data_IF_167526987789
#
_entry.id   IF_167526987789
#
_cell.length_a   1.000
_cell.length_b   1.000
_cell.length_c   1.000
_cell.angle_alpha   90.00
_cell.angle_beta   90.00
_cell.angle_gamma   90.00
#
_symmetry.space_group_name_H-M   'P 1'
#
loop_
_entity.id
_entity.type
_entity.pdbx_description
1 polymer ?
#
# COMPACT_ATOMS: atom_id res chain seq x y z
N UNK A 1 24.14 -63.40 -50.00
CA UNK A 1 24.44 -61.92 -51.04
C UNK A 1 23.22 -60.91 -50.61
N UNK A 2 23.12 -60.70 -49.33
CA UNK A 2 22.43 -59.16 -49.75
C UNK A 2 22.77 -58.35 -48.48
N UNK A 3 22.96 -57.20 -48.46
CA UNK A 3 23.69 -56.34 -47.20
C UNK A 3 22.10 -55.58 -46.81
N UNK A 4 22.03 -55.59 -45.36
CA UNK A 4 20.76 -55.02 -44.89
C UNK A 4 21.48 -53.75 -44.00
N UNK A 5 21.72 -52.64 -44.33
CA UNK A 5 22.20 -51.30 -43.69
C UNK A 5 21.14 -50.89 -42.62
N UNK A 6 21.41 -51.20 -41.54
CA UNK A 6 20.49 -50.46 -40.37
C UNK A 6 21.15 -48.76 -40.27
N UNK A 7 19.78 -48.35 -40.18
CA UNK A 7 19.87 -46.80 -40.28
C UNK A 7 19.84 -46.79 -38.77
N UNK A 8 20.85 -46.18 -37.84
CA UNK A 8 20.29 -45.82 -36.44
C UNK A 8 19.58 -44.18 -36.71
N UNK A 9 18.63 -44.00 -36.21
CA UNK A 9 18.05 -43.10 -36.28
C UNK A 9 18.32 -42.43 -35.06
N UNK A 10 19.76 -40.99 -35.34
CA UNK A 10 19.46 -40.46 -34.03
C UNK A 10 18.70 -39.32 -33.18
N UNK A 11 17.63 -39.54 -32.42
CA UNK A 11 16.64 -38.79 -32.24
C UNK A 11 17.64 -37.32 -31.25
N UNK A 12 17.61 -36.12 -32.28
CA UNK A 12 18.69 -35.00 -31.08
C UNK A 12 17.51 -34.29 -30.48
N UNK A 13 17.38 -34.62 -29.04
CA UNK A 13 16.04 -33.77 -28.17
C UNK A 13 16.56 -32.70 -27.76
N UNK A 14 16.33 -30.99 -28.45
CA UNK A 14 16.74 -30.19 -28.47
C UNK A 14 16.26 -29.35 -26.95
N UNK A 15 16.62 -29.95 -26.05
CA UNK A 15 16.46 -28.93 -24.72
C UNK A 15 16.45 -27.65 -24.95
N UNK A 16 15.69 -26.70 -24.96
CA UNK A 16 15.14 -25.68 -24.89
C UNK A 16 15.55 -24.90 -24.17
N UNK A 17 16.57 -24.49 -23.20
CA UNK A 17 16.56 -23.72 -22.10
C UNK A 17 15.94 -22.55 -22.02
N UNK A 18 14.91 -22.21 -21.24
CA UNK A 18 14.36 -21.39 -21.32
C UNK A 18 14.40 -20.67 -20.36
N UNK A 19 15.82 -19.75 -20.71
CA UNK A 19 16.92 -18.39 -19.91
C UNK A 19 15.55 -17.50 -19.67
N UNK A 20 14.62 -17.36 -18.25
CA UNK A 20 14.41 -16.69 -17.68
C UNK A 20 15.29 -15.59 -17.42
N UNK A 21 15.45 -14.45 -18.19
CA UNK A 21 16.18 -13.74 -17.89
C UNK A 21 15.58 -12.70 -16.73
N UNK A 22 15.83 -13.22 -15.85
CA UNK A 22 15.95 -12.45 -14.35
C UNK A 22 16.09 -10.99 -14.75
N UNK A 23 15.43 -9.88 -15.11
CA UNK A 23 15.68 -8.73 -15.11
C UNK A 23 16.07 -8.16 -14.03
N UNK A 24 17.61 -7.90 -13.94
CA UNK A 24 18.30 -7.11 -12.61
C UNK A 24 16.84 -5.57 -12.63
N UNK A 25 16.07 -5.55 -11.28
CA UNK A 25 16.64 -4.25 -11.12
C UNK A 25 17.16 -3.20 -11.23
N UNK A 26 17.14 -2.22 -12.05
CA UNK A 26 18.15 -1.20 -12.30
C UNK A 26 18.58 -0.35 -10.99
N UNK A 27 19.59 -0.52 -10.35
CA UNK A 27 20.25 0.14 -8.93
C UNK A 27 19.54 1.39 -8.91
N UNK A 28 18.82 1.40 -8.38
CA UNK A 28 18.13 2.88 -7.18
C UNK A 28 19.37 3.92 -7.11
N UNK A 29 19.98 4.71 -7.20
CA UNK A 29 20.94 5.68 -7.16
C UNK A 29 20.74 6.28 -6.15
N UNK A 30 21.56 6.79 -5.44
CA UNK A 30 21.79 7.47 -3.93
C UNK A 30 21.40 8.76 -4.52
N UNK A 31 20.10 9.49 -4.16
CA UNK A 31 19.93 10.91 -4.29
C UNK A 31 18.71 10.91 -3.34
N UNK A 32 19.14 12.34 -2.50
CA UNK A 32 18.52 12.56 -1.51
C UNK A 32 17.19 13.04 -1.46
N UNK A 33 16.61 12.59 -0.59
CA UNK A 33 15.26 13.18 -0.49
C UNK A 33 15.35 14.68 0.03
N UNK A 34 15.21 15.98 -0.68
CA UNK A 34 15.24 17.53 0.61
C UNK A 34 14.48 17.63 1.40
N UNK A 35 14.80 18.51 2.39
CA UNK A 35 14.62 18.72 3.73
C UNK A 35 12.98 18.81 4.04
N UNK A 36 12.76 19.48 2.96
CA UNK A 36 11.28 20.11 2.71
C UNK A 36 10.64 19.13 2.16
N UNK A 37 10.83 18.28 1.47
CA UNK A 37 9.98 17.10 0.74
C UNK A 37 10.10 15.88 2.05
N UNK A 38 11.22 15.85 3.08
CA UNK A 38 11.09 14.67 3.66
C UNK A 38 10.02 15.57 4.98
N UNK A 39 10.11 16.50 4.87
CA UNK A 39 9.16 16.84 6.08
C UNK A 39 7.70 16.33 5.78
N UNK A 40 7.58 17.22 4.57
CA UNK A 40 6.20 16.88 3.62
C UNK A 40 5.59 14.88 3.67
N UNK A 41 6.65 14.40 3.64
CA UNK A 41 6.44 12.98 3.74
C UNK A 41 6.20 12.58 5.09
N UNK A 42 6.42 13.08 5.81
CA UNK A 42 6.22 12.64 7.84
C UNK A 42 4.67 13.73 7.77
N UNK A 43 4.61 14.77 7.04
CA UNK A 43 3.55 16.01 7.50
C UNK A 43 1.78 14.89 6.90
N UNK A 44 1.89 14.42 5.63
CA UNK A 44 1.49 13.65 4.70
C UNK A 44 0.69 12.99 5.37
N UNK A 45 1.90 12.01 5.59
CA UNK A 45 0.93 10.64 6.93
C UNK A 45 1.07 10.82 8.18
N UNK A 46 0.65 12.08 8.68
CA UNK A 46 0.23 12.83 10.16
C UNK A 46 1.17 11.66 11.01
N UNK A 47 2.75 11.27 10.73
CA UNK A 47 3.37 10.57 11.78
C UNK A 47 3.51 11.42 13.23
N UNK A 48 3.23 10.39 14.00
CA UNK A 48 3.12 10.61 15.62
C UNK A 48 4.06 9.77 16.12
N UNK A 49 3.97 10.21 17.29
CA UNK A 49 5.13 9.01 18.78
C UNK A 49 4.92 7.80 18.65
N UNK A 50 3.68 7.32 18.46
CA UNK A 50 2.89 5.91 17.94
C UNK A 50 3.38 4.81 17.34
N UNK A 51 3.90 6.05 15.82
CA UNK A 51 4.24 5.58 15.09
C UNK A 51 5.78 4.96 14.62
N UNK A 52 5.14 4.16 13.48
CA UNK A 52 6.78 2.94 13.47
C UNK A 52 7.00 3.07 12.03
N UNK A 53 7.85 4.23 11.25
CA UNK A 53 8.26 4.42 10.16
C UNK A 53 9.52 3.46 9.41
N UNK A 54 9.27 2.81 8.59
CA UNK A 54 9.92 2.22 8.05
C UNK A 54 10.23 2.85 6.60
N UNK A 55 11.64 2.76 6.48
CA UNK A 55 12.17 3.76 5.24
C UNK A 55 12.96 2.55 4.31
N UNK A 56 12.51 2.37 2.93
CA UNK A 56 12.83 1.68 2.14
C UNK A 56 14.11 1.83 1.24
N UNK A 57 15.19 1.42 1.20
CA UNK A 57 16.70 2.78 0.67
C UNK A 57 16.19 4.07 1.08
N UNK A 58 16.51 3.65 2.63
CA UNK A 58 17.14 4.86 3.37
C UNK A 58 18.35 5.89 3.48
N UNK A 59 19.22 5.19 2.73
CA UNK A 59 20.08 6.41 2.12
C UNK A 59 21.03 6.65 3.45
N UNK A 60 20.85 7.84 3.92
CA UNK A 60 22.01 8.50 5.15
C UNK A 60 21.00 8.65 6.31
N UNK A 61 19.83 7.64 5.87
CA UNK A 61 18.87 7.89 7.24
C UNK A 61 17.95 9.07 7.61
N UNK A 62 17.91 9.95 6.67
CA UNK A 62 17.15 11.69 7.11
C UNK A 62 15.95 11.07 7.18
N UNK A 63 15.14 10.63 6.82
CA UNK A 63 13.78 10.48 6.33
C UNK A 63 13.47 9.59 8.16
N UNK A 64 13.85 8.45 8.57
CA UNK A 64 14.09 8.07 10.35
C UNK A 64 14.46 8.97 11.07
N UNK A 65 15.81 9.55 10.71
CA UNK A 65 16.17 10.27 12.02
C UNK A 65 15.72 11.86 11.85
N UNK A 66 14.89 12.23 11.12
CA UNK A 66 13.84 13.06 11.23
C UNK A 66 12.67 13.07 11.80
N UNK A 67 11.89 11.92 11.63
CA UNK A 67 10.83 11.29 11.95
C UNK A 67 10.81 10.77 13.32
N UNK A 68 12.68 10.09 14.19
CA UNK A 68 12.54 10.63 15.27
C UNK A 68 12.20 11.93 16.36
N UNK A 69 13.76 12.79 15.56
CA UNK A 69 13.64 14.43 16.23
C UNK A 69 12.26 15.11 16.14
N UNK A 70 11.97 14.95 14.81
CA UNK A 70 10.46 16.01 15.03
C UNK A 70 9.22 15.78 15.38
N UNK A 71 8.86 14.06 15.33
CA UNK A 71 7.68 13.55 15.62
C UNK A 71 8.05 12.57 17.06
N UNK A 72 8.84 12.39 17.39
CA UNK A 72 8.75 11.27 18.31
C UNK A 72 8.67 9.98 17.89
N UNK A 73 8.60 9.48 16.83
CA UNK A 73 8.40 8.45 16.01
C UNK A 73 9.63 7.07 16.76
N UNK A 74 9.64 6.31 16.66
CA UNK A 74 10.76 5.32 16.29
C UNK A 74 10.54 4.49 15.25
N UNK A 75 11.70 4.39 14.11
CA UNK A 75 11.46 3.80 12.69
C UNK A 75 12.84 2.86 12.53
N UNK A 76 12.93 2.58 11.37
CA UNK A 76 14.04 1.61 10.97
C UNK A 76 14.13 1.98 9.43
N UNK A 77 15.05 2.30 8.71
CA UNK A 77 15.93 2.21 7.45
C UNK A 77 16.73 0.94 7.61
N UNK A 78 16.03 0.67 6.00
CA UNK A 78 17.19 -0.38 5.67
C UNK A 78 17.53 -0.08 3.82
N UNK A 79 18.93 -0.57 3.55
CA UNK A 79 19.83 0.04 2.75
C UNK A 79 20.85 -1.16 2.26
N UNK A 80 20.73 -1.50 1.29
CA UNK A 80 21.78 -2.20 1.05
C UNK A 80 22.98 -1.77 0.57
N UNK A 81 23.68 -0.45 0.40
CA UNK A 81 24.94 -0.30 0.51
C UNK A 81 25.28 0.13 2.40
N UNK A 82 26.04 -0.68 2.40
CA UNK A 82 26.72 -0.78 4.48
C UNK A 82 27.56 0.47 4.51
N UNK A 83 27.76 1.23 3.66
CA UNK A 83 28.71 2.18 3.65
C UNK A 83 27.56 3.74 4.07
N UNK A 84 26.08 3.60 3.43
CA UNK A 84 25.05 4.08 3.62
C UNK A 84 24.84 3.77 4.93
N UNK A 85 24.55 2.63 5.21
CA UNK A 85 24.25 1.96 7.09
C UNK A 85 24.55 2.83 7.74
N UNK A 86 26.28 2.61 7.10
CA UNK A 86 27.28 3.45 8.36
C UNK A 86 27.11 4.92 9.05
N UNK A 87 26.95 5.66 7.70
CA UNK A 87 26.88 7.09 7.61
C UNK A 87 25.31 7.61 8.24
N UNK A 88 24.63 6.60 8.31
CA UNK A 88 23.02 6.62 8.48
C UNK A 88 22.65 6.69 10.03
N UNK A 89 23.55 5.61 10.71
CA UNK A 89 23.70 5.41 12.39
C UNK A 89 24.98 6.38 12.64
N UNK A 90 26.02 7.15 12.18
CA UNK A 90 26.46 7.74 12.54
C UNK A 90 25.87 9.19 12.58
N UNK A 91 24.85 9.23 11.41
CA UNK A 91 24.09 10.44 11.68
C UNK A 91 23.11 10.53 12.48
N UNK A 92 22.11 9.41 12.55
CA UNK A 92 21.36 8.83 13.82
C UNK A 92 22.14 9.68 15.46
N UNK A 93 23.52 9.07 15.73
CA UNK A 93 23.76 9.57 16.89
C UNK A 93 24.37 10.90 17.32
N UNK A 94 24.58 11.43 15.65
CA UNK A 94 24.82 12.89 15.67
C UNK A 94 23.60 13.56 16.24
N UNK A 95 22.98 13.92 15.70
CA UNK A 95 21.06 13.71 15.85
C UNK A 95 20.33 13.30 17.24
N UNK A 96 21.10 12.38 18.25
CA UNK A 96 20.99 12.26 19.27
C UNK A 96 19.42 11.55 19.36
N UNK A 97 19.68 10.56 18.51
CA UNK A 97 18.13 9.53 18.55
C UNK A 97 18.31 8.25 18.13
N UNK A 98 19.52 7.80 18.70
CA UNK A 98 20.13 6.56 17.93
C UNK A 98 19.71 5.22 18.77
N UNK A 99 18.36 5.98 19.58
CA UNK A 99 17.60 4.52 20.58
C UNK A 99 16.23 4.46 19.75
N UNK A 100 15.89 5.19 18.81
CA UNK A 100 14.61 5.74 18.21
C UNK A 100 14.94 4.94 16.44
N UNK A 101 15.97 5.12 15.75
CA UNK A 101 16.16 5.51 14.40
C UNK A 101 17.05 4.36 14.39
N UNK A 102 16.84 3.62 14.11
CA UNK A 102 17.83 2.11 13.59
C UNK A 102 17.70 1.69 12.02
N UNK A 103 18.88 1.60 11.50
CA UNK A 103 19.48 1.18 10.13
C UNK A 103 20.04 -0.32 10.09
N UNK A 104 19.98 -0.91 9.14
CA UNK A 104 20.18 -2.32 8.71
C UNK A 104 20.92 -2.59 7.44
N UNK A 105 22.19 -3.01 7.42
CA UNK A 105 22.10 -3.70 5.98
C UNK A 105 21.39 -4.66 5.48
N UNK A 106 20.48 -4.76 4.39
CA UNK A 106 19.19 -5.10 4.39
C UNK A 106 18.44 -5.34 3.02
N UNK A 107 18.37 -6.40 2.11
CA UNK A 107 17.49 -6.14 0.88
C UNK A 107 15.98 -5.72 1.45
N UNK A 108 15.59 -5.13 0.96
CA UNK A 108 14.20 -4.14 0.62
C UNK A 108 12.83 -5.09 0.25
N UNK A 109 13.18 -5.66 -0.29
CA UNK A 109 12.41 -7.25 -1.07
C UNK A 109 12.50 -8.30 0.50
N UNK A 110 13.22 -8.66 0.85
CA UNK A 110 13.72 -9.43 1.98
C UNK A 110 13.11 -9.01 3.51
N UNK A 111 12.40 -7.60 3.36
CA UNK A 111 12.39 -6.67 4.62
C UNK A 111 10.91 -7.43 5.02
N UNK A 112 10.81 -7.52 6.44
CA UNK A 112 8.97 -7.42 7.02
C UNK A 112 8.59 -6.69 6.97
N UNK A 113 7.44 -5.90 6.48
CA UNK A 113 7.15 -5.24 6.49
C UNK A 113 5.84 -4.56 7.25
N UNK A 114 5.85 -5.73 7.88
CA UNK A 114 4.38 -6.24 8.88
C UNK A 114 4.06 -4.88 9.74
N UNK A 115 5.15 -4.62 11.01
CA UNK A 115 5.63 -4.07 11.85
C UNK A 115 5.67 -2.21 12.04
N UNK A 116 5.50 -2.04 10.28
CA UNK A 116 5.40 -0.49 9.94
C UNK A 116 3.97 0.25 10.19
N UNK A 117 3.66 1.23 10.93
CA UNK A 117 2.67 1.52 10.58
C UNK A 117 2.24 3.16 9.35
N UNK A 118 3.97 3.23 8.62
CA UNK A 118 4.19 4.02 7.66
C UNK A 118 5.21 3.23 7.23
N UNK A 119 5.21 3.59 5.74
CA UNK A 119 6.26 3.32 4.98
C UNK A 119 6.55 4.19 4.00
N UNK A 120 7.94 4.87 3.60
CA UNK A 120 8.51 5.85 3.31
C UNK A 120 9.37 5.39 2.31
N UNK A 121 9.23 5.49 0.77
CA UNK A 121 9.99 5.47 -0.15
C UNK A 121 10.56 6.72 -1.25
N UNK A 122 11.65 6.82 -1.51
CA UNK A 122 12.24 7.45 -2.89
C UNK A 122 12.91 6.42 -3.62
N UNK A 123 12.14 5.47 -4.33
CA UNK A 123 12.51 4.25 -5.30
C UNK A 123 11.75 4.88 -6.69
N UNK A 124 12.56 4.11 -7.58
CA UNK A 124 11.57 4.32 -8.91
C UNK A 124 10.41 3.36 -8.85
N UNK A 125 9.46 3.63 -10.01
CA UNK A 125 8.04 3.26 -10.04
C UNK A 125 8.49 2.04 -10.33
N UNK A 126 9.27 1.38 -10.78
CA UNK A 126 9.23 -0.03 -11.40
C UNK A 126 9.43 -0.86 -9.97
N UNK A 127 10.49 -0.48 -9.38
CA UNK A 127 10.70 -0.93 -7.63
C UNK A 127 9.22 -0.86 -6.98
N UNK A 128 8.39 0.57 -7.10
CA UNK A 128 7.45 0.65 -6.20
C UNK A 128 6.16 -0.47 -6.27
N UNK A 129 6.55 -0.94 -8.39
CA UNK A 129 5.43 -1.38 -8.70
C UNK A 129 5.29 -2.96 -8.04
N UNK A 130 7.22 -3.42 -7.90
CA UNK A 130 7.68 -4.78 -7.44
C UNK A 130 7.25 -4.82 -6.16
N UNK A 131 7.35 -4.14 -5.28
CA UNK A 131 6.43 -4.31 -3.78
C UNK A 131 5.28 -4.05 -3.83
N UNK A 132 4.41 -3.05 -4.32
CA UNK A 132 3.02 -3.51 -4.64
C UNK A 132 1.93 -4.42 -4.22
N UNK A 133 2.72 -5.98 -4.48
CA UNK A 133 1.50 -6.83 -3.84
C UNK A 133 2.19 -6.98 -2.30
N UNK A 134 3.35 -6.88 -1.76
CA UNK A 134 2.91 -7.28 -0.59
C UNK A 134 3.08 -5.47 0.58
N UNK A 135 2.93 -4.61 -0.67
CA UNK A 135 2.19 -3.12 0.26
C UNK A 135 0.50 -3.41 0.75
N UNK A 136 0.16 -3.92 0.03
CA UNK A 136 -1.46 -4.36 -0.28
C UNK A 136 -1.69 -5.60 0.51
N UNK A 137 -0.91 -6.28 1.30
CA UNK A 137 -0.78 -7.20 1.88
C UNK A 137 -0.91 -6.40 3.34
N UNK A 138 -0.49 -5.45 3.76
CA UNK A 138 -0.52 -4.70 4.76
C UNK A 138 -1.46 -4.35 5.86
N UNK A 139 -1.35 -4.09 7.09
CA UNK A 139 -2.77 -3.98 7.93
C UNK A 139 -3.75 -2.74 7.34
N UNK A 140 -4.57 -2.57 7.41
CA UNK A 140 -5.78 -1.70 6.61
C UNK A 140 -5.14 -0.29 7.21
N UNK A 141 -5.20 0.85 7.00
CA UNK A 141 -4.55 1.81 7.46
C UNK A 141 -3.54 2.19 7.59
N UNK A 142 -2.60 1.30 7.30
CA UNK A 142 -0.88 1.46 7.30
C UNK A 142 -0.42 2.29 5.83
N UNK A 143 -0.01 3.53 6.01
CA UNK A 143 0.28 4.82 5.36
C UNK A 143 1.71 4.60 4.61
N UNK A 144 1.61 4.63 3.21
CA UNK A 144 2.44 4.19 2.43
C UNK A 144 3.23 5.94 1.49
N UNK A 145 4.10 6.21 1.54
CA UNK A 145 4.44 7.57 1.23
C UNK A 145 5.76 6.95 0.31
N UNK A 146 5.59 7.75 -0.98
CA UNK A 146 6.43 7.78 -2.11
C UNK A 146 6.88 9.46 -2.33
N UNK A 147 8.22 9.65 -2.04
CA UNK A 147 8.84 11.09 -3.16
C UNK A 147 8.86 10.67 -4.46
N UNK A 148 8.22 11.61 -5.62
CA UNK A 148 8.63 11.64 -6.94
C UNK A 148 7.51 10.26 -7.77
N UNK A 149 7.85 9.51 -7.67
CA UNK A 149 7.18 8.11 -8.15
C UNK A 149 6.60 7.54 -7.43
N UNK A 150 4.89 6.62 -8.63
CA UNK A 150 4.15 6.57 -8.25
C UNK A 150 3.65 5.02 -8.37
N UNK A 151 2.66 4.40 -8.04
CA UNK A 151 2.83 2.71 -8.09
C UNK A 151 1.37 2.38 -9.05
N UNK A 152 2.05 3.13 -9.93
CA UNK A 152 1.21 2.52 -11.35
C UNK A 152 -0.51 3.15 -11.37
N UNK A 153 -1.34 1.94 -11.75
CA UNK A 153 -2.59 2.21 -11.69
C UNK A 153 -3.13 2.24 -10.12
N UNK A 154 -2.89 1.95 -8.72
CA UNK A 154 -3.04 2.31 -7.50
C UNK A 154 -2.56 3.50 -7.63
N UNK A 155 -3.50 4.39 -7.51
CA UNK A 155 -3.79 6.06 -7.24
C UNK A 155 -3.22 5.98 -6.08
N UNK A 156 -2.62 7.51 -5.49
CA UNK A 156 -2.27 8.22 -4.14
C UNK A 156 -4.07 8.51 -3.91
N UNK A 157 -3.94 8.35 -2.32
CA UNK A 157 -5.10 8.63 -1.67
C UNK A 157 -5.11 10.33 -1.64
N UNK A 158 -3.76 10.78 -1.73
CA UNK A 158 -3.41 12.48 -1.46
C UNK A 158 -1.79 12.84 -2.44
N UNK A 159 -2.17 13.73 -2.94
CA UNK A 159 -0.84 14.07 -3.60
C UNK A 159 -0.19 15.62 -3.41
N UNK A 160 0.77 15.72 -2.96
CA UNK A 160 1.34 17.30 -2.19
C UNK A 160 2.57 17.50 -3.11
N UNK A 161 2.11 18.67 -4.36
CA UNK A 161 3.54 19.15 -4.84
C UNK A 161 4.59 20.50 -4.40
N UNK A 162 5.50 19.86 -4.14
CA UNK A 162 6.53 21.20 -4.03
C UNK A 162 7.08 21.82 -4.32
N UNK A 163 7.65 23.34 -4.26
CA UNK A 163 8.76 23.46 -4.86
C UNK A 163 10.47 22.96 -4.69
N UNK A 164 11.35 22.70 -5.33
CA UNK A 164 12.26 22.21 -5.12
C UNK A 164 13.63 22.91 -5.58
N UNK A 165 14.11 24.22 -5.77
CA UNK A 165 15.10 24.92 -6.18
C UNK A 165 16.00 24.18 -6.82
N UNK A 166 16.51 23.29 -5.79
CA UNK A 166 17.88 22.65 -6.21
C UNK A 166 18.27 20.93 -6.50
N UNK A 167 16.85 20.98 -6.52
CA UNK A 167 16.43 19.76 -7.31
C UNK A 167 17.04 19.05 -8.28
N UNK A 168 18.07 18.00 -7.58
CA UNK A 168 19.67 17.56 -9.01
C UNK A 168 18.64 17.14 -9.61
N UNK A 169 17.77 16.35 -10.13
CA UNK A 169 17.02 15.09 -11.50
C UNK A 169 15.40 16.02 -11.58
N UNK A 170 15.65 15.60 -12.76
CA UNK A 170 14.21 16.10 -13.89
C UNK A 170 14.91 17.54 -13.87
N UNK A 171 13.98 17.81 -15.23
CA UNK A 171 13.99 19.50 -15.69
C UNK A 171 12.89 20.44 -15.10
N UNK A 172 12.00 19.93 -13.81
CA UNK A 172 10.98 20.30 -12.94
C UNK A 172 11.93 20.89 -12.18
N UNK A 173 12.00 22.17 -11.04
CA UNK A 173 12.30 22.33 -10.05
C UNK A 173 11.20 21.80 -8.90
N UNK A 174 10.43 20.64 -9.11
CA UNK A 174 9.18 20.72 -8.07
C UNK A 174 9.30 19.52 -7.84
N UNK A 175 9.12 18.92 -6.68
CA UNK A 175 8.72 16.93 -6.54
C UNK A 175 7.50 17.20 -5.74
N UNK A 176 6.85 15.42 -6.50
CA UNK A 176 5.97 15.33 -5.90
C UNK A 176 5.83 14.34 -4.75
N UNK A 177 4.99 14.55 -3.36
CA UNK A 177 4.85 13.64 -2.59
C UNK A 177 3.26 13.07 -2.54
N UNK A 178 3.35 11.41 -2.84
CA UNK A 178 1.89 10.75 -2.89
C UNK A 178 1.67 9.89 -1.53
N UNK A 179 0.60 10.00 -1.06
CA UNK A 179 0.05 9.03 -0.09
C UNK A 179 -0.56 8.02 -0.84
N UNK A 180 -0.69 6.78 -0.01
CA UNK A 180 -1.43 6.17 0.08
C UNK A 180 -1.89 5.52 1.28
N UNK A 181 -3.22 5.25 1.26
CA UNK A 181 -3.82 4.04 2.83
C UNK A 181 -3.81 3.29 2.83
N UNK A 182 -3.41 1.50 3.01
CA UNK A 182 -3.79 0.57 2.68
C UNK A 182 -5.14 -0.09 2.76
N UNK A 183 -5.84 0.05 1.97
CA UNK A 183 -7.63 -0.12 2.03
C UNK A 183 -7.54 -1.71 2.73
N UNK A 184 -8.97 -1.91 3.92
CA UNK A 184 -9.45 -3.06 4.30
C UNK A 184 -9.83 -3.83 2.81
N UNK A 185 -10.02 -5.21 2.52
CA UNK A 185 -10.12 -5.53 1.93
C UNK A 185 -11.65 -6.50 1.96
N UNK A 186 -12.70 -5.60 1.21
CA UNK A 186 -14.42 -5.72 1.59
C UNK A 186 -14.55 -6.55 0.04
N UNK A 187 -13.86 -6.84 -0.96
CA UNK A 187 -14.31 -8.06 -1.99
C UNK A 187 -15.17 -9.00 -1.36
N UNK A 188 -16.56 -9.36 -2.51
CA UNK A 188 -17.43 -10.11 -1.92
C UNK A 188 -18.73 -9.70 -1.37
N UNK A 189 -19.39 -10.87 -1.17
CA UNK A 189 -21.03 -10.72 -0.95
C UNK A 189 -20.81 -10.77 0.89
N UNK A 190 -21.45 -10.04 1.21
CA UNK A 190 -21.83 -9.78 2.54
C UNK A 190 -23.20 -9.63 3.23
N UNK A 191 -23.58 -10.34 4.05
CA UNK A 191 -24.70 -11.14 4.19
C UNK A 191 -25.29 -10.64 6.18
N UNK A 192 -26.29 -9.61 5.91
CA UNK A 192 -27.12 -9.20 7.12
C UNK A 192 -27.63 -10.55 7.89
N UNK A 193 -27.71 -10.38 9.31
CA UNK A 193 -28.07 -11.55 10.20
C UNK A 193 -29.32 -10.39 11.40
N UNK A 194 -30.22 -11.48 12.23
CA UNK A 194 -31.16 -10.54 12.71
C UNK A 194 -31.67 -10.01 12.35
N UNK A 195 -31.60 -8.36 12.76
CA UNK A 195 -32.41 -7.17 12.61
C UNK A 195 -32.20 -7.34 10.93
N UNK A 196 -30.44 -6.93 10.28
CA UNK A 196 -30.25 -7.21 9.14
C UNK A 196 -30.65 -8.07 8.00
N UNK A 197 -31.85 -9.27 8.77
CA UNK A 197 -31.93 -10.24 7.48
C UNK A 197 -32.54 -9.72 6.18
N UNK A 198 -32.29 -10.11 5.09
CA UNK A 198 -32.66 -9.71 4.01
C UNK A 198 -31.76 -9.02 3.12
N UNK A 199 -31.25 -7.84 4.17
CA UNK A 199 -29.88 -7.51 3.57
C UNK A 199 -28.69 -7.63 3.42
N UNK A 200 -28.12 -7.67 2.13
CA UNK A 200 -26.77 -7.92 1.35
C UNK A 200 -26.27 -6.83 0.41
N UNK A 201 -24.97 -7.11 0.56
CA UNK A 201 -23.64 -6.07 -0.06
C UNK A 201 -23.45 -6.77 -1.28
N UNK A 202 -22.98 -6.55 -2.06
CA UNK A 202 -22.26 -7.46 -2.93
C UNK A 202 -21.40 -6.47 -3.34
N UNK A 203 -20.02 -6.52 -2.95
CA UNK A 203 -18.79 -5.55 -3.17
C UNK A 203 -17.73 -5.87 -4.19
N UNK A 204 -17.66 -4.73 -5.44
CA UNK A 204 -16.00 -5.11 -5.95
C UNK A 204 -15.59 -4.12 -5.89
N UNK A 205 -13.96 -4.50 -5.86
CA UNK A 205 -13.02 -3.57 -5.43
C UNK A 205 -11.88 -3.62 -5.99
N UNK A 206 -11.81 -2.41 -6.20
CA UNK A 206 -10.24 -2.42 -6.64
C UNK A 206 -9.86 -1.43 -6.03
N UNK A 207 -8.63 -1.90 -5.41
CA UNK A 207 -7.41 -1.05 -4.53
C UNK A 207 -8.73 -0.15 -3.54
N UNK A 208 -8.68 1.45 -3.12
CA UNK A 208 -9.47 2.28 -2.08
C UNK A 208 -10.76 2.38 -3.22
N UNK A 209 -11.27 2.03 -4.31
CA UNK A 209 -12.71 2.14 -4.89
C UNK A 209 -12.89 1.06 -4.55
N UNK A 210 -14.39 1.15 -4.22
CA UNK A 210 -15.56 0.24 -4.46
C UNK A 210 -17.13 -0.12 -5.07
N UNK A 211 -17.74 -0.81 -5.90
CA UNK A 211 -18.99 -0.61 -6.12
C UNK A 211 -19.33 -1.52 -5.55
N UNK A 212 -20.29 -1.36 -4.76
CA UNK A 212 -21.41 -1.62 -3.94
C UNK A 212 -23.04 -2.11 -4.52
N UNK A 213 -23.35 -3.14 -4.47
CA UNK A 213 -24.45 -3.59 -4.88
C UNK A 213 -25.53 -3.89 -3.59
N UNK A 214 -26.52 -2.93 -2.88
CA UNK A 214 -27.11 -3.19 -1.74
C UNK A 214 -28.24 -3.69 -2.50
N UNK A 215 -28.93 -5.19 -2.00
CA UNK A 215 -30.20 -5.59 -1.58
C UNK A 215 -30.63 -4.90 -0.44
N UNK A 216 -31.96 -4.24 -0.16
CA UNK A 216 -32.35 -3.93 0.83
C UNK A 216 -34.10 -4.24 0.89
N UNK A 217 -35.12 -4.81 1.76
CA UNK A 217 -36.41 -4.41 1.74
C UNK A 217 -37.01 -4.83 -0.17
N UNK A 218 -36.37 -5.72 -0.63
CA UNK A 218 -36.73 -6.30 -1.73
C UNK A 218 -36.36 -5.33 -3.21
N UNK A 219 -35.35 -4.20 -2.80
CA UNK A 219 -34.88 -3.13 -3.64
C UNK A 219 -33.69 -3.48 -3.77
N UNK A 220 -33.08 -3.00 -5.23
CA UNK A 220 -31.25 -3.14 -5.19
C UNK A 220 -30.97 -1.86 -5.93
N UNK A 221 -29.32 -1.48 -5.30
CA UNK A 221 -29.26 -0.40 -5.52
C UNK A 221 -27.66 -0.75 -5.63
N UNK A 222 -27.39 0.52 -6.65
CA UNK A 222 -25.59 0.43 -7.26
C UNK A 222 -25.18 1.80 -6.74
N UNK A 223 -24.27 1.43 -5.98
CA UNK A 223 -23.57 2.88 -5.26
C UNK A 223 -21.65 2.43 -5.89
N UNK A 224 -21.26 3.68 -5.46
CA UNK A 224 -20.06 3.61 -5.74
C UNK A 224 -19.53 4.26 -4.28
N UNK A 225 -18.06 3.76 -3.60
CA UNK A 225 -16.85 4.19 -2.69
C UNK A 225 -16.16 4.19 -2.69
N UNK A 226 -15.44 4.77 -1.80
CA UNK A 226 -13.77 4.46 -1.38
C UNK A 226 -13.90 4.42 -0.42
N UNK A 227 -12.84 3.17 -0.07
CA UNK A 227 -12.45 2.80 1.22
C UNK A 227 -10.80 3.83 1.69
N UNK A 228 -10.86 4.12 3.33
CA UNK A 228 -9.61 4.59 3.69
C UNK A 228 -9.35 4.02 4.71
N UNK A 229 -8.40 2.80 4.77
CA UNK A 229 -8.17 2.41 6.04
C UNK A 229 -9.18 1.24 6.43
N UNK A 230 -9.84 1.11 6.94
CA UNK A 230 -10.87 0.12 7.59
C UNK A 230 -12.36 0.74 7.69
N UNK A 231 -12.71 2.22 6.84
CA UNK A 231 -13.65 2.48 6.60
C UNK A 231 -13.59 2.99 5.15
N UNK A 232 -15.29 2.54 5.31
CA UNK A 232 -15.60 2.63 3.44
C UNK A 232 -16.33 3.68 3.86
N UNK A 233 -16.68 4.79 2.39
CA UNK A 233 -17.41 6.11 2.61
C UNK A 233 -18.05 6.22 1.21
N UNK A 234 -19.61 6.01 1.39
CA UNK A 234 -20.58 6.36 -0.11
C UNK A 234 -20.92 7.80 -0.31
N UNK A 235 -20.64 8.38 -1.07
CA UNK A 235 -21.24 9.70 -0.69
C UNK A 235 -22.72 9.69 -1.76
N UNK A 236 -23.28 10.46 -1.42
CA UNK A 236 -24.47 11.08 -1.93
C UNK A 236 -24.13 12.14 -3.27
N UNK A 237 -25.10 12.25 -4.43
CA UNK A 237 -24.83 12.83 -5.62
C UNK A 237 -24.53 14.52 -4.91
N UNK A 238 -24.48 15.14 -4.12
CA UNK A 238 -24.49 16.50 -3.40
C UNK A 238 -22.36 16.37 -2.53
N UNK A 239 -22.42 14.96 -3.01
CA UNK A 239 -21.12 14.84 -1.98
C UNK A 239 -20.67 14.74 -0.88
N UNK A 240 -21.95 15.31 0.28
CA UNK A 240 -22.10 14.48 1.58
C UNK A 240 -22.00 12.70 1.63
N UNK A 241 -22.00 12.21 2.97
CA UNK A 241 -21.69 10.85 2.66
C UNK A 241 -23.32 10.61 3.33
N UNK A 242 -23.59 9.78 2.45
CA UNK A 242 -24.57 8.58 2.48
C UNK A 242 -24.74 7.62 3.15
N UNK A 243 -23.66 6.82 3.24
CA UNK A 243 -23.60 5.36 4.02
C UNK A 243 -21.95 5.14 4.28
N UNK A 244 -21.68 4.77 5.09
CA UNK A 244 -20.59 4.43 5.77
C UNK A 244 -19.73 3.34 6.70
N UNK A 245 -19.44 2.20 6.19
CA UNK A 245 -18.99 1.38 7.12
C UNK A 245 -17.58 0.98 7.36
N UNK A 246 -17.28 0.11 8.44
CA UNK A 246 -15.62 -0.13 9.00
C UNK A 246 -15.94 -1.59 9.00
N UNK A 247 -15.03 -2.14 8.40
CA UNK A 247 -14.07 -3.57 8.55
C UNK A 247 -13.84 -4.08 10.02
N UNK A 248 -14.23 -5.02 10.87
CA UNK A 248 -13.62 -5.25 11.89
C UNK A 248 -13.57 -6.78 12.31
N UNK A 249 -12.41 -7.23 11.52
CA UNK A 249 -12.12 -8.74 11.60
C UNK A 249 -13.64 -8.94 10.31
N UNK A 250 -14.06 -9.69 10.15
CA UNK A 250 -15.12 -10.74 9.52
C UNK A 250 -16.18 -9.93 9.67
N UNK A 251 -16.23 -8.99 10.13
CA UNK A 251 -17.64 -8.12 10.05
C UNK A 251 -17.27 -6.91 9.76
N UNK A 252 -18.81 -6.26 9.05
CA UNK A 252 -18.90 -4.90 8.08
C UNK A 252 -19.84 -4.39 9.20
N UNK A 253 -19.76 -3.00 9.67
CA UNK A 253 -20.36 -2.63 10.74
C UNK A 253 -20.73 -1.48 9.97
N UNK A 254 -22.20 -1.28 9.33
CA UNK A 254 -22.72 0.67 9.33
C UNK A 254 -22.74 1.31 10.19
N UNK A 255 -21.80 2.48 10.23
CA UNK A 255 -21.35 3.47 11.51
C UNK A 255 -22.14 4.27 11.13
N UNK A 256 -22.53 4.58 9.44
CA UNK A 256 -23.42 5.79 9.39
C UNK A 256 -24.19 5.72 8.05
N UNK A 257 -25.36 6.19 8.06
CA UNK A 257 -26.26 6.36 7.24
C UNK A 257 -27.59 6.92 7.41
N UNK A 258 -28.09 8.14 6.16
CA UNK A 258 -29.13 8.65 5.86
C UNK A 258 -29.75 8.61 5.09
N UNK A 259 -31.03 9.31 5.24
CA UNK A 259 -31.68 9.67 4.11
C UNK A 259 -32.84 8.03 4.01
N UNK A 260 -32.94 7.68 2.94
CA UNK A 260 -33.14 5.86 2.99
C UNK A 260 -32.77 5.25 3.38
N UNK A 261 -31.41 5.32 3.17
CA UNK A 261 -30.59 3.85 4.18
C UNK A 261 -30.49 4.61 5.70
N UNK A 262 -31.52 5.53 6.29
CA UNK A 262 -31.03 5.48 7.59
C UNK A 262 -31.26 4.25 8.40
N UNK A 263 -32.43 3.72 8.43
CA UNK A 263 -32.33 2.17 9.00
C UNK A 263 -31.12 1.33 9.39
N UNK A 264 -30.11 1.06 7.89
CA UNK A 264 -29.00 0.39 8.10
C UNK A 264 -28.22 0.42 9.14
N UNK A 265 -28.17 1.42 10.12
CA UNK A 265 -27.47 2.10 10.71
C UNK A 265 -26.97 1.32 12.04
N UNK A 266 -25.92 1.43 12.33
CA UNK A 266 -25.43 0.34 13.24
C UNK A 266 -25.64 -1.00 12.99
N UNK A 267 -26.32 -1.45 11.84
CA UNK A 267 -26.32 -2.80 11.38
C UNK A 267 -25.14 -3.02 10.86
N UNK A 268 -25.26 -4.86 11.05
CA UNK A 268 -23.97 -5.56 11.40
C UNK A 268 -24.16 -6.75 10.00
N UNK A 269 -22.99 -6.68 9.17
CA UNK A 269 -23.01 -7.46 8.36
C UNK A 269 -22.01 -8.51 8.19
N UNK A 270 -22.25 -10.06 7.82
CA UNK A 270 -20.89 -10.82 7.69
C UNK A 270 -20.56 -11.41 6.41
N UNK A 271 -19.36 -12.02 6.15
CA UNK A 271 -19.13 -12.45 4.71
C UNK A 271 -19.84 -13.88 4.56
N UNK A 272 -20.50 -13.64 3.32
CA UNK A 272 -21.07 -14.56 3.14
C UNK A 272 -20.28 -16.29 2.77
N UNK A 273 -20.42 -17.25 3.37
CA UNK A 273 -20.02 -18.69 3.08
C UNK A 273 -20.76 -19.55 1.61
N UNK A 274 -19.88 -19.62 1.36
CA UNK A 274 -20.57 -20.42 -0.23
C UNK A 274 -20.86 -19.80 -1.15
N UNK A 275 -21.16 -18.45 -1.15
CA UNK A 275 -21.32 -17.21 -2.15
C UNK A 275 -23.01 -16.66 -2.08
N UNK A 276 -23.31 -17.34 -1.31
CA UNK A 276 -25.24 -16.95 -0.57
C UNK A 276 -25.53 -16.16 0.35
N UNK A 277 -26.31 -15.08 0.24
CA UNK A 277 -26.76 -15.50 2.07
C UNK A 277 -27.48 -16.35 2.69
N UNK A 278 -28.01 -17.03 3.61
CA UNK A 278 -28.39 -18.16 3.99
C UNK A 278 -29.92 -17.55 4.56
N UNK A 279 -31.18 -18.25 4.06
CA UNK A 279 -32.29 -17.82 4.45
C UNK A 279 -32.70 -17.35 5.44
#
# INVERSE_FOLDING_TARGET
>A
MTNKSAFTKIAASLLACLAISAHALEEVPFITSPDNVTREMLRIANVGPQDFVLDLGSGDGRIVITAAKLHGARGMGVEIDPTLVERSRANAKLAGVESRAEFRDQDLFKTDLTQASVITMYLLTEVNLALRPALLELKPGTRLVSHDWDMGDWKPDQTTVLDVPDKKIGREKKSSVHLWVVPAKVQGLWCGAGAMRGVSMNMDQRYQEVKIKLRAMGRERDYQGKITGSVATVPTSGGDTAMSFELQGDRLRIVAARESLAMLKDGVLTRAVGGACGA
#
